data_IF_977600250562
#
_entry.id   IF_977600250562
#
_cell.length_a   1.000
_cell.length_b   1.000
_cell.length_c   1.000
_cell.angle_alpha   90.00
_cell.angle_beta   90.00
_cell.angle_gamma   90.00
#
_symmetry.space_group_name_H-M   'P 1'
#
loop_
_entity.id
_entity.type
_entity.pdbx_description
1 polymer ?
#
# COMPACT_ATOMS: atom_id res chain seq x y z
N UNK A 1 -6.40 13.42 -10.84
CA UNK A 1 -5.19 13.43 -9.70
C UNK A 1 -6.07 12.66 -8.63
N UNK A 2 -5.88 11.19 -8.99
CA UNK A 2 -6.19 9.91 -7.81
C UNK A 2 -5.60 9.00 -7.48
N UNK A 3 -4.13 9.26 -6.66
CA UNK A 3 -3.07 8.30 -6.81
C UNK A 3 -4.09 7.11 -6.16
N UNK A 4 -4.24 6.04 -6.25
CA UNK A 4 -4.59 4.83 -5.11
C UNK A 4 -3.41 4.32 -4.72
N UNK A 5 -2.69 5.03 -3.35
CA UNK A 5 -2.55 4.51 -2.22
C UNK A 5 -2.91 4.70 -0.80
N UNK A 6 -2.79 3.89 -0.34
CA UNK A 6 -3.07 4.02 1.17
C UNK A 6 -4.22 3.24 1.51
N UNK A 7 -5.16 2.98 1.00
CA UNK A 7 -6.48 2.08 0.73
C UNK A 7 -6.19 0.53 1.96
N UNK A 8 -4.72 0.21 2.39
CA UNK A 8 -4.45 -0.40 3.62
C UNK A 8 -3.98 0.28 4.74
N UNK A 9 -3.52 1.52 4.58
CA UNK A 9 -3.18 1.72 5.63
C UNK A 9 -4.05 2.48 6.43
N UNK A 10 -4.93 2.11 6.83
CA UNK A 10 -6.08 2.11 8.11
C UNK A 10 -5.66 3.61 9.14
N UNK A 11 -6.91 4.34 8.91
CA UNK A 11 -6.05 5.34 10.17
C UNK A 11 -5.86 5.71 11.09
N UNK A 12 -4.91 4.60 11.58
CA UNK A 12 -4.73 4.30 13.18
C UNK A 12 -3.09 3.98 12.94
N UNK A 13 -2.34 4.56 12.58
CA UNK A 13 -0.73 4.26 12.39
C UNK A 13 -0.24 5.84 12.61
N UNK A 14 -0.78 7.05 13.10
CA UNK A 14 -0.38 8.27 13.62
C UNK A 14 0.19 8.18 14.79
N UNK A 15 -0.07 6.97 15.21
CA UNK A 15 0.24 7.28 17.33
C UNK A 15 0.94 5.98 17.70
N UNK A 16 2.26 5.81 17.29
CA UNK A 16 2.94 5.28 18.03
C UNK A 16 4.17 3.94 17.88
N UNK A 17 3.83 3.49 17.01
CA UNK A 17 4.91 2.37 16.28
C UNK A 17 5.10 2.25 14.90
N UNK A 18 6.21 3.18 15.07
CA UNK A 18 6.76 2.83 13.57
C UNK A 18 7.71 1.46 13.08
N UNK A 19 7.62 0.34 14.10
CA UNK A 19 7.84 -1.06 14.07
C UNK A 19 7.01 -2.20 12.93
N UNK A 20 5.81 -1.38 13.19
CA UNK A 20 4.82 -2.08 12.47
C UNK A 20 4.53 -2.09 10.71
N UNK A 21 5.38 -1.60 10.04
CA UNK A 21 5.46 -1.27 8.56
C UNK A 21 6.38 -1.84 7.79
N UNK A 22 7.76 -2.48 8.15
CA UNK A 22 8.88 -3.00 7.74
C UNK A 22 8.76 -3.63 6.51
N UNK A 23 7.40 -4.75 6.90
CA UNK A 23 7.02 -5.69 5.76
C UNK A 23 5.92 -5.32 4.89
N UNK A 24 4.97 -4.25 4.59
CA UNK A 24 3.89 -4.01 3.94
C UNK A 24 4.61 -3.55 2.90
N UNK A 25 4.01 -3.85 1.56
CA UNK A 25 4.17 -3.38 0.41
C UNK A 25 3.25 -2.21 -0.25
N UNK A 26 3.63 -1.18 -0.38
CA UNK A 26 2.87 -0.02 -1.04
C UNK A 26 2.35 0.00 -2.49
N UNK A 27 1.28 -0.49 -2.78
CA UNK A 27 1.00 -0.57 -3.79
C UNK A 27 0.63 0.93 -4.34
N UNK A 28 1.19 1.41 -5.88
CA UNK A 28 0.68 3.12 -6.12
C UNK A 28 0.06 2.10 -7.63
N UNK A 29 -1.35 2.89 -8.07
CA UNK A 29 -2.10 3.03 -9.49
C UNK A 29 -2.33 4.30 -10.11
N UNK A 30 -1.85 4.85 -11.18
CA UNK A 30 -1.55 6.01 -11.43
C UNK A 30 -2.03 5.73 -13.32
N UNK A 31 -2.37 6.85 -14.12
CA UNK A 31 -2.16 6.89 -15.09
C UNK A 31 -0.67 8.16 -15.88
N UNK A 32 -0.39 9.14 -14.35
CA UNK A 32 0.74 10.36 -14.53
C UNK A 32 1.85 9.42 -14.15
N UNK A 33 2.70 9.01 -15.17
CA UNK A 33 3.96 8.57 -14.18
C UNK A 33 4.96 9.54 -13.20
N UNK A 34 4.94 10.84 -13.19
CA UNK A 34 5.66 11.27 -12.71
C UNK A 34 5.01 11.32 -11.10
N UNK A 35 3.30 11.77 -11.11
CA UNK A 35 2.36 11.95 -9.89
C UNK A 35 2.93 10.43 -9.54
N UNK A 36 2.92 9.08 -9.92
CA UNK A 36 3.06 8.09 -9.44
C UNK A 36 4.52 7.69 -9.15
N UNK A 37 5.81 8.45 -9.29
CA UNK A 37 7.14 8.19 -8.96
C UNK A 37 7.12 8.97 -7.42
N UNK A 38 6.48 10.23 -7.32
CA UNK A 38 6.41 10.90 -6.34
C UNK A 38 5.61 10.40 -4.84
N UNK A 39 4.15 9.58 -5.55
CA UNK A 39 3.81 8.74 -4.20
C UNK A 39 4.62 7.56 -3.90
N UNK A 40 5.22 7.00 -5.08
CA UNK A 40 5.90 5.46 -3.97
C UNK A 40 7.33 6.35 -3.72
N UNK A 41 7.56 7.32 -3.87
CA UNK A 41 8.93 8.09 -3.10
C UNK A 41 8.42 8.66 -1.44
N UNK A 42 6.78 8.69 -1.39
CA UNK A 42 6.22 9.19 -0.26
C UNK A 42 6.44 8.13 0.33
N UNK A 43 5.85 7.06 -0.14
CA UNK A 43 5.77 5.36 0.46
C UNK A 43 7.51 5.02 1.64
N UNK A 44 8.25 5.09 0.69
CA UNK A 44 9.67 5.11 0.95
C UNK A 44 10.03 5.85 2.49
N UNK A 45 9.51 6.82 2.74
CA UNK A 45 9.42 7.77 3.71
C UNK A 45 9.01 7.11 5.35
N UNK A 46 7.83 5.83 5.01
CA UNK A 46 7.29 5.67 5.91
C UNK A 46 6.97 4.30 5.89
N UNK A 47 7.66 3.44 4.75
CA UNK A 47 7.34 2.35 5.11
C UNK A 47 8.84 1.68 5.26
N UNK A 48 10.03 2.51 4.84
CA UNK A 48 11.47 2.19 4.53
C UNK A 48 11.59 1.41 3.09
N UNK A 49 10.79 1.38 2.63
CA UNK A 49 10.61 1.17 0.70
C UNK A 49 9.84 1.57 -0.14
N UNK A 50 10.35 2.00 -1.02
CA UNK A 50 9.56 2.65 -2.43
C UNK A 50 8.24 1.72 -2.40
N UNK A 51 6.95 2.61 -2.76
CA UNK A 51 5.55 1.85 -3.23
C UNK A 51 6.20 1.23 -4.78
N UNK A 52 5.13 0.17 -4.70
CA UNK A 52 5.18 -0.67 -6.22
C UNK A 52 4.07 -0.67 -6.88
N UNK A 53 4.83 0.13 -8.35
CA UNK A 53 4.62 0.60 -9.48
C UNK A 53 2.56 -1.22 -9.99
N UNK A 54 1.48 -0.81 -9.46
CA UNK A 54 0.42 -1.45 -10.05
C UNK A 54 0.11 -1.11 -10.93
N UNK A 55 0.31 -0.28 -11.80
CA UNK A 55 -0.20 0.22 -12.93
C UNK A 55 -0.93 1.01 -13.60
N UNK A 56 -2.14 1.26 -14.26
CA UNK A 56 -2.69 2.25 -14.66
C UNK A 56 -3.65 2.17 -13.62
N UNK A 57 -4.61 3.83 -13.24
CA UNK A 57 -5.48 3.91 -12.13
C UNK A 57 -6.73 3.10 -12.59
N UNK A 58 -7.05 2.62 -13.24
CA UNK A 58 -8.49 1.36 -13.48
C UNK A 58 -8.16 0.61 -12.37
N UNK A 59 -6.88 0.26 -12.02
CA UNK A 59 -6.57 -0.82 -11.31
C UNK A 59 -7.04 -0.77 -9.84
N UNK A 60 -7.37 0.61 -9.20
CA UNK A 60 -7.90 1.31 -8.19
C UNK A 60 -8.86 0.63 -8.08
N UNK A 61 -10.43 0.41 -8.92
CA UNK A 61 -11.38 -0.69 -8.57
C UNK A 61 -11.49 -1.86 -7.81
N UNK A 62 -10.29 -2.38 -8.32
CA UNK A 62 -9.73 -3.96 -7.98
C UNK A 62 -9.31 -3.65 -6.65
N UNK A 63 -8.18 -2.69 -6.16
CA UNK A 63 -7.53 -2.39 -4.96
C UNK A 63 -8.68 -2.41 -3.87
N UNK A 64 -9.80 -1.28 -4.37
CA UNK A 64 -10.70 -0.98 -3.01
C UNK A 64 -11.05 -2.49 -2.72
N UNK A 65 -11.81 -3.54 -3.14
CA UNK A 65 -12.07 -4.81 -2.69
C UNK A 65 -11.28 -5.50 -1.51
N UNK A 66 -10.06 -5.45 -1.96
CA UNK A 66 -8.87 -5.86 -1.36
C UNK A 66 -8.67 -5.52 -0.13
N UNK A 67 -9.25 -4.74 0.38
CA UNK A 67 -9.45 -4.05 1.82
C UNK A 67 -10.15 -4.45 2.71
N UNK A 68 -11.44 -4.81 2.31
CA UNK A 68 -12.50 -5.51 2.96
C UNK A 68 -11.97 -7.08 3.04
N UNK A 69 -10.87 -7.80 2.34
CA UNK A 69 -10.15 -8.84 2.73
C UNK A 69 -9.52 -8.71 3.23
N UNK A 70 -8.69 -8.06 3.89
CA UNK A 70 -7.80 -7.67 4.87
C UNK A 70 -8.33 -7.22 5.77
N UNK A 71 -9.13 -6.50 6.28
CA UNK A 71 -10.15 -6.60 7.34
C UNK A 71 -10.65 -7.58 7.29
N UNK A 72 -11.14 -8.89 7.03
CA UNK A 72 -11.85 -9.87 7.28
C UNK A 72 -11.00 -10.96 7.70
N UNK A 73 -9.64 -10.85 7.38
CA UNK A 73 -8.64 -11.57 7.95
C UNK A 73 -8.03 -10.90 9.34
N UNK A 74 -8.04 -10.06 9.23
CA UNK A 74 -7.84 -9.33 10.60
C UNK A 74 -8.81 -9.42 11.77
N UNK A 75 -10.07 -9.65 11.55
CA UNK A 75 -11.08 -9.78 12.33
C UNK A 75 -11.15 -11.00 12.93
N UNK A 76 -10.97 -12.24 11.63
CA UNK A 76 -11.15 -13.81 12.13
C UNK A 76 -9.76 -14.35 12.66
N UNK A 77 -8.33 -13.42 12.55
CA UNK A 77 -7.25 -14.03 12.75
C UNK A 77 -7.07 -12.95 14.68
N UNK A 78 -7.65 -11.73 14.68
CA UNK A 78 -7.12 -11.22 15.61
C UNK A 78 -5.43 -10.67 15.66
N UNK A 79 -5.15 -10.14 14.24
CA UNK A 79 -3.92 -9.75 13.92
C UNK A 79 -4.09 -8.23 12.98
N UNK A 80 -2.92 -7.87 12.58
CA UNK A 80 -2.61 -6.55 12.04
C UNK A 80 -1.53 -7.11 10.90
N UNK A 81 -2.43 -7.52 9.44
CA UNK A 81 -2.15 -8.11 8.48
C UNK A 81 -1.68 -6.90 7.59
N UNK A 82 -0.65 -7.03 6.80
CA UNK A 82 -0.48 -6.48 5.37
C UNK A 82 -0.17 -7.34 4.14
N UNK A 83 -0.02 -6.83 2.99
CA UNK A 83 0.36 -7.55 1.84
C UNK A 83 2.15 -7.43 1.78
N UNK A 84 2.47 -8.51 1.12
CA UNK A 84 4.10 -8.52 0.34
C UNK A 84 4.00 -9.07 -1.51
N UNK A 85 4.63 -8.64 -1.61
CA UNK A 85 4.54 -8.77 -3.30
C UNK A 85 5.91 -9.17 -3.42
N UNK A 86 6.23 -10.57 -4.05
CA UNK A 86 7.80 -11.34 -3.86
C UNK A 86 7.77 -11.65 -5.33
N UNK A 87 9.43 -11.67 -5.73
CA UNK A 87 9.67 -11.70 -6.86
C UNK A 87 9.64 -10.43 -7.86
N UNK A 88 8.98 -8.93 -7.58
CA UNK A 88 9.57 -7.79 -8.26
C UNK A 88 10.80 -7.44 -7.56
N UNK A 89 11.71 -7.34 -8.39
CA UNK A 89 12.87 -7.17 -8.41
C UNK A 89 13.65 -5.52 -9.28
N UNK A 90 13.91 -4.81 -8.55
CA UNK A 90 13.96 -3.51 -9.54
C UNK A 90 12.62 -2.56 -9.67
N UNK A 91 12.45 -1.56 -8.88
CA UNK A 91 11.57 -0.51 -9.81
C UNK A 91 12.72 0.90 -9.11
#
# INVERSE_FOLDING_TARGET
MVVGAFHHLSAVSLNGDADLLDHEDVLVCGDDPEAKQTVMGLAATITGRPGIDAGALRLARQLEPLTAVLISINKRYKVRSGLAIHGVSGS
#
